data_IF_076070110262
#
_entry.id   IF_076070110262
#
_cell.length_a   1.000
_cell.length_b   1.000
_cell.length_c   1.000
_cell.angle_alpha   90.00
_cell.angle_beta   90.00
_cell.angle_gamma   90.00
#
_symmetry.space_group_name_H-M   'P 1'
#
loop_
_entity.id
_entity.type
_entity.pdbx_description
1 polymer ?
#
# COMPACT_ATOMS: atom_id res chain seq x y z
N UNK A 1 -1.20 -1.72 -11.35
CA UNK A 1 -2.51 -1.34 -10.43
C UNK A 1 -3.12 0.02 -11.36
N UNK A 2 -3.79 -0.19 -11.83
CA UNK A 2 -4.96 1.29 -12.34
C UNK A 2 -4.23 2.20 -11.31
N UNK A 3 -3.30 3.22 -12.09
CA UNK A 3 -2.94 4.59 -11.65
C UNK A 3 -4.50 5.15 -11.28
N UNK A 4 -4.97 6.03 -10.23
CA UNK A 4 -5.72 6.45 -9.59
C UNK A 4 -5.76 7.86 -10.24
N UNK A 5 -6.59 8.05 -11.47
CA UNK A 5 -6.81 8.77 -12.12
C UNK A 5 -7.31 10.37 -11.23
N UNK A 6 -5.96 10.88 -10.91
CA UNK A 6 -5.65 12.26 -9.95
C UNK A 6 -6.26 13.38 -10.73
N UNK A 7 -6.85 13.37 -12.05
CA UNK A 7 -7.31 14.31 -12.20
C UNK A 7 -8.95 14.34 -12.36
N UNK A 8 -9.51 13.19 -11.46
CA UNK A 8 -10.49 13.50 -11.54
C UNK A 8 -11.26 14.55 -10.17
N UNK A 9 -12.40 15.32 -10.32
CA UNK A 9 -12.42 16.90 -9.58
C UNK A 9 -12.86 16.24 -7.98
N UNK A 10 -12.58 15.45 -7.25
CA UNK A 10 -12.63 15.12 -5.71
C UNK A 10 -11.52 16.01 -4.88
N UNK A 11 -12.18 15.84 -4.09
CA UNK A 11 -11.34 16.40 -2.51
C UNK A 11 -10.85 15.62 -1.55
N UNK A 12 -9.77 15.89 -0.91
CA UNK A 12 -9.16 14.77 0.04
C UNK A 12 -10.11 14.28 1.12
N UNK A 13 -11.24 15.16 1.48
CA UNK A 13 -12.56 14.62 2.23
C UNK A 13 -13.29 13.59 1.69
N UNK A 14 -13.62 13.73 0.39
CA UNK A 14 -14.39 12.84 -0.11
C UNK A 14 -13.74 11.45 -0.39
N UNK A 15 -12.21 11.48 -1.03
CA UNK A 15 -11.33 10.60 -0.76
C UNK A 15 -11.59 9.75 0.18
N UNK A 16 -11.31 10.06 1.30
CA UNK A 16 -11.13 9.27 2.65
C UNK A 16 -12.53 9.04 2.82
N UNK A 17 -13.25 9.57 2.65
CA UNK A 17 -14.85 9.01 2.58
C UNK A 17 -15.61 7.57 2.47
N UNK A 18 -14.81 7.76 0.71
CA UNK A 18 -14.86 6.20 0.44
C UNK A 18 -14.65 5.48 1.50
N UNK A 19 -13.37 5.15 1.79
CA UNK A 19 -13.72 4.48 3.67
C UNK A 19 -14.68 3.87 4.19
N UNK A 20 -16.01 4.52 4.16
CA UNK A 20 -16.82 4.51 5.25
C UNK A 20 -17.46 3.28 4.30
N UNK A 21 -17.87 2.93 2.97
CA UNK A 21 -18.89 2.72 2.08
C UNK A 21 -18.74 1.02 2.46
N UNK A 22 -18.13 0.39 3.22
CA UNK A 22 -17.98 -0.73 3.26
C UNK A 22 -19.28 -1.16 4.78
N UNK A 23 -18.88 -0.28 5.54
CA UNK A 23 -20.34 -0.03 6.43
C UNK A 23 -21.28 0.60 6.34
N UNK A 24 -21.58 1.79 5.35
CA UNK A 24 -22.69 2.69 5.47
C UNK A 24 -23.69 2.09 3.94
N UNK A 25 -22.96 1.09 3.18
CA UNK A 25 -23.71 0.63 1.64
C UNK A 25 -22.99 2.01 0.65
N UNK A 26 -23.45 1.50 -0.43
CA UNK A 26 -23.22 2.02 -1.98
C UNK A 26 -24.32 3.11 -2.03
N UNK A 27 -25.58 3.09 -1.41
CA UNK A 27 -26.34 3.80 -1.68
C UNK A 27 -27.44 4.74 -0.45
N UNK A 28 -26.28 4.82 0.66
CA UNK A 28 -26.82 5.78 2.18
C UNK A 28 -25.83 7.26 1.71
N UNK A 29 -26.81 7.81 2.19
CA UNK A 29 -25.82 9.00 2.43
C UNK A 29 -24.79 9.27 3.21
N UNK A 30 -23.64 9.64 3.05
CA UNK A 30 -23.11 10.19 4.43
C UNK A 30 -23.18 10.89 5.88
N UNK A 31 -23.06 9.98 6.80
CA UNK A 31 -24.19 10.87 8.07
C UNK A 31 -22.95 11.88 8.28
N UNK A 32 -23.41 13.13 9.16
CA UNK A 32 -22.43 13.66 10.00
C UNK A 32 -21.26 13.41 10.90
N UNK A 33 -21.56 11.95 11.38
CA UNK A 33 -20.67 11.17 11.98
C UNK A 33 -19.35 10.68 11.39
N UNK A 34 -19.83 10.21 9.96
CA UNK A 34 -18.82 9.60 8.75
C UNK A 34 -17.74 10.86 8.29
N UNK A 35 -18.54 12.13 8.45
CA UNK A 35 -17.78 13.07 8.37
C UNK A 35 -17.16 13.31 8.85
N UNK A 36 -16.52 13.68 10.90
CA UNK A 36 -16.41 13.79 11.74
C UNK A 36 -15.51 12.80 11.99
N UNK A 37 -15.46 11.60 11.62
CA UNK A 37 -14.48 10.59 11.76
C UNK A 37 -13.33 10.64 10.37
N UNK A 38 -13.95 11.03 9.39
CA UNK A 38 -13.01 11.42 7.85
C UNK A 38 -12.01 12.41 8.60
N UNK A 39 -12.62 13.73 9.07
CA UNK A 39 -12.17 14.50 9.40
C UNK A 39 -10.74 14.23 10.34
N UNK A 40 -11.11 13.36 11.21
CA UNK A 40 -10.13 13.22 12.43
C UNK A 40 -9.06 11.61 11.70
N UNK A 41 -9.38 11.28 10.76
CA UNK A 41 -8.37 10.07 10.18
C UNK A 41 -7.21 11.29 9.28
N UNK A 42 -8.13 12.29 8.72
CA UNK A 42 -7.41 13.11 7.79
C UNK A 42 -6.15 14.25 8.82
N UNK A 43 -6.20 14.60 10.34
CA UNK A 43 -5.60 15.21 10.88
C UNK A 43 -4.56 14.02 11.38
N UNK A 44 -5.12 12.83 11.52
CA UNK A 44 -3.99 11.97 12.50
C UNK A 44 -3.04 11.48 11.38
N UNK A 45 -3.07 11.48 10.13
CA UNK A 45 -2.04 11.34 8.69
C UNK A 45 -1.32 12.62 8.43
N UNK A 46 -1.46 14.28 9.61
CA UNK A 46 -0.84 15.36 9.14
C UNK A 46 -1.52 15.88 7.85
N UNK A 47 -2.88 16.04 7.82
CA UNK A 47 -3.26 16.40 6.53
C UNK A 47 -4.07 17.44 6.92
N UNK A 48 -4.28 18.08 8.15
CA UNK A 48 -5.39 19.22 8.61
C UNK A 48 -5.55 20.52 8.03
N UNK A 49 -6.36 20.59 7.54
CA UNK A 49 -6.71 21.89 6.53
C UNK A 49 -6.67 21.80 5.42
N UNK A 50 -6.59 20.52 4.80
CA UNK A 50 -6.44 19.69 3.58
C UNK A 50 -7.56 19.14 3.53
N UNK A 51 -8.84 19.32 3.45
CA UNK A 51 -9.94 18.69 3.30
C UNK A 51 -11.06 18.90 2.58
N UNK A 52 -10.67 20.15 1.94
CA UNK A 52 -11.37 20.63 0.78
C UNK A 52 -10.36 20.30 -0.88
N UNK A 53 -9.01 20.00 -0.47
CA UNK A 53 -8.15 20.37 -1.33
C UNK A 53 -8.36 19.08 -2.58
N UNK A 54 -8.02 19.49 -3.83
CA UNK A 54 -8.45 18.66 -4.80
C UNK A 54 -7.27 17.89 -4.63
N UNK A 55 -7.95 16.32 -4.84
CA UNK A 55 -6.52 15.45 -4.90
C UNK A 55 -5.26 15.47 -5.83
N UNK A 56 -5.62 16.53 -6.92
CA UNK A 56 -4.55 16.23 -7.96
C UNK A 56 -3.51 17.34 -7.73
N UNK A 57 -3.63 18.64 -6.59
CA UNK A 57 -2.87 19.45 -6.12
C UNK A 57 -1.84 19.03 -5.00
N UNK A 58 -2.32 17.60 -4.52
CA UNK A 58 -1.27 16.54 -3.44
C UNK A 58 -0.28 16.41 -4.08
N UNK A 59 1.51 16.76 -3.53
CA UNK A 59 2.32 15.93 -3.49
C UNK A 59 2.17 14.44 -3.38
N UNK A 60 3.10 13.97 -3.57
CA UNK A 60 2.56 12.58 -3.68
C UNK A 60 2.86 12.03 -2.12
N UNK A 61 3.82 12.16 -1.23
CA UNK A 61 3.30 11.92 0.19
C UNK A 61 2.09 12.29 0.90
N UNK A 62 1.42 13.47 0.13
CA UNK A 62 0.54 13.92 0.80
C UNK A 62 -1.02 12.69 0.39
N UNK A 63 -0.85 12.92 -1.32
CA UNK A 63 -1.70 11.84 -2.16
C UNK A 63 -1.61 10.35 -1.15
N UNK A 64 -0.58 9.51 -0.47
CA UNK A 64 -0.30 8.54 0.52
C UNK A 64 -1.29 8.58 1.40
N UNK A 65 -0.73 9.81 2.47
CA UNK A 65 -1.46 10.39 3.59
C UNK A 65 -2.39 10.14 3.71
N UNK A 66 -3.10 11.05 2.64
CA UNK A 66 -5.23 10.58 2.15
C UNK A 66 -5.21 9.20 1.95
N UNK A 67 -4.65 8.22 1.13
CA UNK A 67 -4.63 6.71 1.08
C UNK A 67 -4.96 6.18 2.48
N UNK A 68 -3.85 6.34 3.24
CA UNK A 68 -3.66 5.71 4.63
C UNK A 68 -5.20 6.20 5.62
N UNK A 69 -5.41 7.71 5.27
CA UNK A 69 -6.49 8.45 5.84
C UNK A 69 -8.02 8.01 6.00
N UNK A 70 -8.02 7.38 4.37
CA UNK A 70 -9.06 6.04 4.22
C UNK A 70 -8.87 4.66 4.34
N UNK A 71 -8.52 4.43 4.44
CA UNK A 71 -7.81 2.90 5.28
C UNK A 71 -8.05 2.64 6.39
N UNK A 72 -7.85 3.90 7.54
CA UNK A 72 -7.81 4.04 8.33
C UNK A 72 -9.51 4.20 8.71
N UNK A 73 -10.02 5.03 8.04
CA UNK A 73 -11.66 4.96 8.19
C UNK A 73 -12.16 3.70 7.96
N UNK A 74 -11.70 2.98 6.84
CA UNK A 74 -12.30 1.78 6.29
C UNK A 74 -12.35 0.79 7.49
N UNK A 75 -11.75 0.97 8.44
CA UNK A 75 -11.42 -0.10 9.63
C UNK A 75 -11.50 -1.74 9.10
N UNK A 76 -10.57 -2.08 8.06
CA UNK A 76 -10.68 -3.42 7.73
C UNK A 76 -9.84 -4.20 8.92
N UNK A 77 -10.23 -5.40 8.84
CA UNK A 77 -9.38 -6.42 9.98
C UNK A 77 -7.64 -7.11 9.16
N UNK A 78 -8.63 -6.88 7.65
CA UNK A 78 -7.37 -7.45 6.47
C UNK A 78 -7.10 -6.36 5.34
N UNK A 79 -5.73 -5.65 5.28
CA UNK A 79 -5.18 -4.64 4.67
C UNK A 79 -4.12 -4.99 3.55
N UNK A 80 -4.45 -4.66 2.34
CA UNK A 80 -3.62 -5.39 1.62
C UNK A 80 -3.32 -3.46 0.81
N UNK A 81 -1.32 -3.65 1.00
CA UNK A 81 -0.74 -2.18 0.68
C UNK A 81 0.19 -3.07 -0.80
N UNK A 82 0.01 -1.76 -2.19
CA UNK A 82 0.43 -2.39 -3.35
C UNK A 82 1.52 -1.37 -3.18
N UNK A 83 2.98 -1.69 -2.94
CA UNK A 83 4.07 -0.02 -3.01
C UNK A 83 3.80 1.07 -2.15
N UNK A 84 2.98 0.93 -0.95
CA UNK A 84 2.68 1.95 -0.38
C UNK A 84 3.88 2.97 0.22
N UNK A 85 4.89 2.60 -0.42
CA UNK A 85 6.05 3.74 0.26
C UNK A 85 6.65 4.34 -0.88
N UNK A 86 6.48 4.05 -2.14
CA UNK A 86 7.10 4.10 -3.41
C UNK A 86 6.85 5.55 -3.50
N UNK A 87 8.19 6.36 -3.93
CA UNK A 87 7.98 7.35 -4.57
C UNK A 87 7.70 8.57 -2.79
N UNK A 88 7.56 8.39 -1.75
CA UNK A 88 7.08 8.91 -0.82
C UNK A 88 8.64 9.27 0.06
N UNK A 89 8.54 10.76 0.28
CA UNK A 89 10.03 11.01 1.74
C UNK A 89 10.33 10.17 2.59
N UNK A 90 11.17 10.20 2.95
CA UNK A 90 12.30 9.44 4.26
C UNK A 90 10.50 9.73 5.58
N UNK A 91 10.53 10.77 5.77
CA UNK A 91 9.31 11.38 6.91
C UNK A 91 8.40 10.81 6.69
N UNK A 92 8.26 10.95 5.49
CA UNK A 92 6.23 10.34 5.21
C UNK A 92 6.74 8.77 5.47
N UNK A 93 7.45 8.22 4.78
CA UNK A 93 7.43 6.74 4.81
C UNK A 93 7.50 6.28 6.55
N UNK A 94 8.96 7.15 7.14
CA UNK A 94 8.60 6.79 8.60
C UNK A 94 7.23 6.78 9.38
N UNK A 95 6.15 7.83 9.32
CA UNK A 95 5.12 8.24 9.71
C UNK A 95 4.01 6.89 9.05
N UNK A 96 4.11 6.61 8.08
CA UNK A 96 3.22 5.76 7.57
C UNK A 96 3.73 4.56 8.00
N UNK A 97 4.73 3.37 8.24
CA UNK A 97 5.34 2.52 8.94
C UNK A 97 4.52 2.27 10.16
N UNK A 98 4.61 3.29 10.80
CA UNK A 98 4.22 3.42 12.28
C UNK A 98 2.90 3.26 12.56
N UNK A 99 2.24 3.45 11.31
CA UNK A 99 0.67 3.59 11.45
C UNK A 99 0.73 1.74 11.04
N UNK A 100 1.62 1.26 10.18
CA UNK A 100 1.22 0.01 9.42
C UNK A 100 1.23 -1.33 10.67
N UNK A 101 2.48 -0.98 11.56
CA UNK A 101 3.08 -1.21 12.60
C UNK A 101 1.81 -1.01 14.02
N UNK A 102 0.93 -0.38 14.12
CA UNK A 102 0.13 0.18 15.48
C UNK A 102 -1.44 -0.88 14.43
N UNK A 103 -0.97 -0.88 13.13
CA UNK A 103 -2.50 -1.67 13.24
C UNK A 103 -1.77 -3.30 13.43
N UNK A 104 -0.73 -3.66 13.36
CA UNK A 104 -0.54 -5.22 13.44
C UNK A 104 -0.51 -5.45 14.62
N UNK A 105 -0.01 -4.38 15.87
CA UNK A 105 -0.36 -4.12 17.15
C UNK A 105 -1.68 -4.50 17.56
N UNK A 106 -2.96 -3.87 16.72
CA UNK A 106 -4.08 -4.31 17.04
C UNK A 106 -4.84 -5.32 16.88
N UNK A 107 -3.88 -5.94 15.96
CA UNK A 107 -4.43 -7.86 15.59
C UNK A 107 -4.90 -7.74 14.12
N UNK A 108 -4.71 -6.27 13.48
CA UNK A 108 -4.95 -6.88 11.89
C UNK A 108 -3.87 -7.55 10.88
N UNK A 109 -4.31 -7.82 9.84
CA UNK A 109 -3.68 -8.66 9.29
C UNK A 109 -2.93 -7.69 8.07
N UNK A 110 -2.12 -6.91 8.36
CA UNK A 110 -1.36 -6.34 6.99
C UNK A 110 -0.52 -6.60 5.73
N UNK A 111 -0.67 -7.20 5.11
CA UNK A 111 0.12 -7.72 3.55
C UNK A 111 0.28 -6.44 2.54
N UNK A 112 1.55 -6.29 2.70
CA UNK A 112 2.43 -5.49 2.01
C UNK A 112 3.33 -6.42 0.72
N UNK A 113 3.22 -5.56 -0.81
CA UNK A 113 4.13 -6.16 -1.10
C UNK A 113 4.90 -4.79 -1.72
N UNK A 114 6.20 -5.56 -1.76
CA UNK A 114 7.12 -4.64 -1.41
C UNK A 114 8.77 -4.92 -2.27
N UNK A 115 9.45 -4.34 -2.94
CA UNK A 115 10.72 -4.91 -3.53
C UNK A 115 12.20 -4.29 -3.16
N UNK A 116 12.08 -3.71 -1.90
CA UNK A 116 12.96 -3.20 -1.22
C UNK A 116 13.65 -3.89 -0.03
N UNK A 117 14.81 -5.05 -0.34
CA UNK A 117 14.82 -6.09 0.60
C UNK A 117 15.26 -5.33 1.66
N UNK A 118 16.42 -4.59 1.81
CA UNK A 118 16.89 -3.76 3.30
C UNK A 118 15.67 -3.24 4.05
N UNK A 119 14.70 -2.68 2.97
CA UNK A 119 13.66 -1.69 3.73
C UNK A 119 12.57 -3.35 4.59
N UNK A 120 12.66 -4.03 3.96
CA UNK A 120 11.57 -5.63 3.96
C UNK A 120 11.98 -6.19 5.52
N UNK A 121 13.34 -6.66 5.26
CA UNK A 121 14.35 -6.52 6.62
C UNK A 121 14.10 -6.01 8.12
N UNK A 122 14.20 -4.44 7.96
CA UNK A 122 13.73 -3.35 8.86
C UNK A 122 12.71 -3.44 9.63
N UNK A 123 11.60 -3.54 8.46
CA UNK A 123 10.18 -3.35 9.53
C UNK A 123 8.90 -4.45 9.06
N UNK A 124 9.64 -5.61 8.37
CA UNK A 124 8.01 -7.04 8.52
C UNK A 124 8.65 -7.79 9.07
N UNK A 125 8.38 -8.70 9.46
CA UNK A 125 8.87 -9.96 10.77
C UNK A 125 8.59 -11.17 9.90
N UNK A 126 7.68 -11.48 9.08
CA UNK A 126 7.27 -12.42 8.14
C UNK A 126 7.70 -11.68 6.13
N UNK A 127 8.12 -12.54 5.75
CA UNK A 127 7.91 -12.60 3.90
C UNK A 127 7.64 -13.98 3.70
N UNK A 128 7.11 -13.21 2.46
CA UNK A 128 6.85 -14.61 1.18
C UNK A 128 7.49 -13.88 0.17
N UNK A 129 8.47 -14.34 -0.45
CA UNK A 129 8.83 -14.41 -1.21
C UNK A 129 8.88 -15.11 -2.64
N UNK A 130 8.24 -14.26 -3.70
CA UNK A 130 7.39 -14.92 -4.92
C UNK A 130 8.82 -14.52 -5.72
N UNK A 131 8.83 -15.51 -6.94
CA UNK A 131 9.41 -15.40 -8.11
C UNK A 131 8.96 -16.18 -9.40
N UNK A 132 7.48 -15.60 -9.72
CA UNK A 132 6.84 -16.99 -10.22
C UNK A 132 6.20 -17.98 -9.54
N UNK A 133 7.31 -18.32 -8.81
CA UNK A 133 6.36 -19.39 -7.81
C UNK A 133 6.79 -19.02 -7.02
N UNK A 134 6.33 -19.65 -5.43
CA UNK A 134 6.45 -19.60 -4.30
C UNK A 134 8.29 -19.95 -4.34
N UNK A 135 8.73 -19.21 -3.28
CA UNK A 135 10.39 -19.14 -3.22
C UNK A 135 10.40 -19.79 -1.66
N UNK A 136 9.96 -18.94 -1.41
CA UNK A 136 9.71 -18.87 0.57
C UNK A 136 9.31 -18.78 1.52
N UNK A 137 8.68 -18.89 2.23
CA UNK A 137 7.70 -18.41 2.95
C UNK A 137 8.19 -18.50 4.41
N UNK A 138 8.18 -17.35 5.46
CA UNK A 138 8.44 -17.55 7.25
C UNK A 138 8.92 -16.47 7.50
N UNK A 139 9.63 -16.27 8.83
CA UNK A 139 10.63 -15.06 9.24
C UNK A 139 11.59 -14.57 8.16
N UNK A 140 11.56 -13.23 8.56
CA UNK A 140 11.72 -12.30 7.57
C UNK A 140 13.35 -13.29 7.12
N UNK A 141 14.25 -13.28 7.85
CA UNK A 141 15.68 -13.37 7.86
C UNK A 141 15.96 -14.28 7.30
N UNK A 142 14.74 -15.37 7.30
CA UNK A 142 15.24 -17.00 6.90
C UNK A 142 14.83 -16.67 5.38
N UNK A 143 13.85 -15.78 5.00
CA UNK A 143 12.81 -16.20 3.60
C UNK A 143 13.54 -15.18 2.48
N UNK A 144 14.15 -14.39 3.32
CA UNK A 144 15.40 -13.37 2.66
C UNK A 144 16.74 -13.56 2.79
N UNK A 145 16.68 -15.03 2.71
CA UNK A 145 18.44 -15.16 2.96
C UNK A 145 18.42 -15.23 1.25
N UNK A 146 20.39 -15.01 1.73
CA UNK A 146 21.08 -14.98 0.21
C UNK A 146 20.98 -15.62 -0.49
N UNK A 147 20.95 -17.18 -0.91
CA UNK A 147 20.48 -18.33 -1.33
C UNK A 147 19.16 -18.05 -1.43
N UNK A 148 18.05 -17.83 -0.93
CA UNK A 148 16.70 -17.64 -1.46
C UNK A 148 16.69 -16.71 -2.66
N UNK A 149 17.41 -15.53 -2.07
CA UNK A 149 17.03 -13.97 -3.12
C UNK A 149 18.06 -15.01 -4.52
N UNK A 150 19.04 -15.56 -4.63
CA UNK A 150 19.91 -15.92 -5.37
C UNK A 150 18.87 -16.72 -6.76
N UNK A 151 18.36 -17.85 -5.88
CA UNK A 151 17.21 -18.44 -6.26
C UNK A 151 15.88 -17.83 -6.97
N UNK A 152 15.50 -16.88 -6.81
CA UNK A 152 14.53 -15.94 -6.89
C UNK A 152 14.99 -15.31 -8.00
N UNK A 153 16.14 -14.90 -8.35
CA UNK A 153 16.94 -14.10 -9.15
C UNK A 153 16.55 -15.01 -10.55
N UNK A 154 17.66 -16.25 -10.23
CA UNK A 154 17.75 -17.40 -11.27
C UNK A 154 16.16 -17.66 -11.85
N UNK A 155 15.20 -17.50 -11.42
CA UNK A 155 14.08 -18.18 -12.01
C UNK A 155 13.41 -17.16 -12.33
N UNK A 156 13.73 -15.70 -12.17
CA UNK A 156 13.09 -14.60 -13.07
C UNK A 156 14.30 -14.41 -14.69
N UNK A 157 15.05 -14.73 -14.38
CA UNK A 157 16.10 -14.45 -15.40
C UNK A 157 15.85 -15.68 -16.36
N UNK A 158 15.80 -17.23 -16.43
CA UNK A 158 15.24 -18.27 -16.68
C UNK A 158 14.28 -17.81 -17.53
N UNK A 159 13.20 -17.29 -16.73
CA UNK A 159 11.69 -16.95 -17.60
C UNK A 159 11.80 -15.82 -18.10
N UNK A 160 12.36 -14.75 -18.16
CA UNK A 160 12.77 -13.74 -19.26
C UNK A 160 13.72 -14.20 -20.69
N UNK A 161 14.14 -15.09 -20.48
CA UNK A 161 15.03 -16.18 -21.94
C UNK A 161 13.66 -16.89 -22.54
N UNK A 162 13.31 -17.44 -21.58
CA UNK A 162 12.16 -18.25 -22.43
C UNK A 162 10.94 -17.35 -23.54
N UNK A 163 10.74 -16.53 -22.89
CA UNK A 163 9.98 -15.22 -23.15
C UNK A 163 10.78 -14.68 -25.06
N UNK A 164 11.80 -14.92 -24.46
CA UNK A 164 12.53 -13.76 -25.60
C UNK A 164 13.15 -14.77 -27.19
N UNK A 165 13.34 -15.87 -26.86
CA UNK A 165 13.30 -16.85 -27.64
C UNK A 165 11.99 -17.51 -27.97
N UNK A 166 10.69 -17.30 -27.87
CA UNK A 166 9.62 -17.34 -28.22
C UNK A 166 9.28 -16.32 -29.21
N UNK A 167 9.83 -15.74 -29.42
CA UNK A 167 9.54 -14.07 -30.53
C UNK A 167 10.45 -14.64 -31.92
N UNK A 168 11.84 -15.11 -31.72
CA UNK A 168 12.49 -15.23 -32.84
C UNK A 168 12.34 -16.38 -33.70
N UNK A 169 11.00 -17.47 -33.21
CA UNK A 169 10.58 -18.41 -34.08
C UNK A 169 9.62 -18.08 -34.47
N UNK A 170 8.78 -17.05 -35.01
CA UNK A 170 7.89 -16.46 -35.58
C UNK A 170 8.06 -15.46 -36.80
N UNK A 171 8.65 -15.73 -37.38
CA UNK A 171 9.07 -15.20 -38.84
C UNK A 171 8.88 -16.44 -40.17
#
# INVERSE_FOLDING_TARGET
>A
VPEIDRTFPISVLQTVLMGAWPRAGAFRAVSKVDQECARACIANVGLAGYEHAPIAALSAGQWHRALFARLILQDARVILLDEPFAAVDERTTTDLVKLVHGWHGEGRTVIAVLHDVAFIRRHFPETLLIARELVAWGPTTDALSDENIERARAMTDRWAREQNGTHEHAH
#
